data_IF_156258972821
#
_entry.id   IF_156258972821
#
_cell.length_a   1.000
_cell.length_b   1.000
_cell.length_c   1.000
_cell.angle_alpha   90.00
_cell.angle_beta   90.00
_cell.angle_gamma   90.00
#
_symmetry.space_group_name_H-M   'P 1'
#
loop_
_entity.id
_entity.type
_entity.pdbx_description
1 polymer ?
#
# COMPACT_ATOMS: atom_id res chain seq x y z
N UNK A 1 -6.47 -25.66 -14.96
CA UNK A 1 -5.93 -24.70 -14.85
C UNK A 1 -6.32 -23.67 -13.86
N UNK A 2 -6.05 -23.44 -12.45
CA UNK A 2 -6.37 -23.14 -11.50
C UNK A 2 -5.56 -21.42 -12.01
N UNK A 3 -6.72 -20.57 -11.97
CA UNK A 3 -6.38 -19.37 -12.12
C UNK A 3 -6.47 -19.11 -10.49
N UNK A 4 -4.82 -18.68 -9.63
CA UNK A 4 -4.58 -18.32 -8.97
C UNK A 4 -5.05 -17.50 -7.82
N UNK A 5 -6.49 -17.41 -7.50
CA UNK A 5 -7.22 -16.59 -6.79
C UNK A 5 -6.52 -15.42 -5.67
N UNK A 6 -5.88 -14.72 -6.89
CA UNK A 6 -4.87 -13.80 -6.19
C UNK A 6 -5.95 -12.53 -5.46
N UNK A 7 -6.50 -12.49 -4.63
CA UNK A 7 -7.25 -11.81 -3.32
C UNK A 7 -6.42 -10.32 -3.24
N UNK A 8 -6.02 -9.83 -4.60
CA UNK A 8 -5.02 -8.72 -4.47
C UNK A 8 -5.42 -7.40 -3.90
N UNK A 9 -6.17 -7.15 -2.68
CA UNK A 9 -6.66 -6.24 -2.27
C UNK A 9 -5.72 -5.27 -2.46
N UNK A 10 -6.08 -4.26 -2.75
CA UNK A 10 -5.53 -3.04 -3.25
C UNK A 10 -6.32 -1.97 -2.03
N UNK A 11 -5.62 -1.84 -1.35
CA UNK A 11 -6.14 -0.25 -0.45
C UNK A 11 -5.75 0.81 -0.67
N UNK A 12 -6.87 1.47 -1.31
CA UNK A 12 -6.33 3.06 -1.29
C UNK A 12 -7.02 3.82 0.04
N UNK A 13 -5.52 4.95 -0.02
CA UNK A 13 -5.84 5.36 1.19
C UNK A 13 -6.14 6.51 0.49
N UNK A 14 -6.25 7.81 1.05
CA UNK A 14 -6.27 9.35 1.12
C UNK A 14 -4.62 9.73 1.49
N UNK A 15 -3.99 10.54 0.62
CA UNK A 15 -2.88 10.74 1.19
C UNK A 15 -2.86 12.16 0.64
N UNK A 16 -1.46 12.98 0.98
CA UNK A 16 -1.00 14.20 0.55
C UNK A 16 -0.45 14.36 -0.68
N UNK A 17 -0.88 14.35 -2.21
CA UNK A 17 0.01 14.36 -3.29
C UNK A 17 0.76 14.97 -3.68
N UNK A 18 1.26 15.72 -2.61
CA UNK A 18 2.31 16.69 -3.22
C UNK A 18 3.64 16.07 -1.96
N UNK A 19 3.54 15.29 -1.30
CA UNK A 19 4.47 15.13 -0.50
C UNK A 19 4.18 13.49 -1.14
N UNK A 20 3.73 12.67 -1.55
CA UNK A 20 3.71 11.48 -1.84
C UNK A 20 4.64 10.72 -2.54
N UNK A 21 4.83 11.78 -3.83
CA UNK A 21 6.62 11.10 -4.61
C UNK A 21 7.52 11.25 -3.62
N UNK A 22 7.78 11.96 -2.58
CA UNK A 22 8.94 12.07 -1.96
C UNK A 22 8.98 10.79 -0.47
N UNK A 23 7.73 10.50 -0.51
CA UNK A 23 7.41 9.72 0.67
C UNK A 23 7.46 8.36 0.22
N UNK A 24 7.14 7.75 -1.44
CA UNK A 24 6.86 6.68 -1.73
C UNK A 24 8.06 6.16 -1.83
N UNK A 25 9.32 6.80 -2.21
CA UNK A 25 10.56 6.49 -3.30
C UNK A 25 11.09 5.79 -1.34
N UNK A 26 11.04 6.87 -0.05
CA UNK A 26 11.73 6.91 0.94
C UNK A 26 10.70 5.84 1.76
N UNK A 27 11.47 4.63 2.02
CA UNK A 27 10.70 3.45 2.92
C UNK A 27 10.50 3.69 5.08
N UNK A 28 11.42 4.50 5.28
CA UNK A 28 11.16 4.88 6.09
C UNK A 28 10.14 6.09 6.45
N UNK A 29 10.03 6.97 5.54
CA UNK A 29 8.64 7.67 5.60
C UNK A 29 7.50 7.40 4.87
N UNK A 30 7.14 6.28 4.45
CA UNK A 30 6.29 5.51 3.56
C UNK A 30 5.91 4.79 4.93
N UNK A 31 6.83 3.96 5.23
CA UNK A 31 6.43 3.25 6.43
C UNK A 31 5.77 4.36 7.93
N UNK A 32 6.42 5.17 7.99
CA UNK A 32 5.69 6.06 8.70
C UNK A 32 4.47 6.95 9.12
N UNK A 33 4.41 6.96 7.71
CA UNK A 33 2.91 7.42 7.33
C UNK A 33 1.86 6.05 7.47
N UNK A 34 2.10 5.12 6.75
CA UNK A 34 1.64 3.76 6.96
C UNK A 34 1.06 4.01 7.88
N UNK A 35 1.76 3.72 9.07
CA UNK A 35 1.43 3.00 10.32
C UNK A 35 0.25 4.32 10.82
N UNK A 36 0.71 5.53 10.70
CA UNK A 36 -0.60 6.48 11.31
C UNK A 36 -1.98 6.32 10.71
N UNK A 37 -1.95 5.58 8.95
CA UNK A 37 -3.06 5.63 8.52
C UNK A 37 -3.70 4.02 9.09
N UNK A 38 -2.46 3.02 9.44
CA UNK A 38 -3.27 1.90 9.94
C UNK A 38 -3.88 2.18 11.32
N UNK A 39 -3.70 3.15 12.30
CA UNK A 39 -4.14 3.59 12.81
C UNK A 39 -4.96 4.56 13.46
N UNK A 40 -5.45 5.36 12.23
CA UNK A 40 -6.87 5.74 12.12
C UNK A 40 -7.64 5.37 11.38
N UNK A 41 -7.53 4.27 10.42
CA UNK A 41 -8.40 3.37 9.94
C UNK A 41 -8.04 1.61 9.69
N UNK A 42 -8.31 0.92 10.88
CA UNK A 42 -7.30 -0.44 10.86
C UNK A 42 -8.63 -1.29 10.16
N UNK A 43 -9.60 -0.76 10.11
CA UNK A 43 -10.63 -1.95 9.14
C UNK A 43 -10.78 -1.74 7.50
N UNK A 44 -9.58 -1.07 6.83
CA UNK A 44 -9.45 -0.77 5.67
C UNK A 44 -8.21 -2.04 5.29
N UNK A 45 -7.33 -2.41 6.51
CA UNK A 45 -6.25 -3.03 6.51
C UNK A 45 -6.83 -5.03 6.89
N UNK A 46 -5.84 -6.54 6.14
CA UNK A 46 -6.14 -7.11 6.61
C UNK A 46 -5.70 -7.40 7.96
N UNK A 47 -6.31 -8.10 8.83
CA UNK A 47 -5.59 -7.99 10.33
C UNK A 47 -4.50 -8.20 10.17
N UNK A 48 -4.31 -9.08 8.99
CA UNK A 48 -2.55 -9.65 9.31
C UNK A 48 -1.12 -8.17 9.65
N UNK A 49 -1.95 -6.93 8.83
CA UNK A 49 -0.80 -5.89 8.95
C UNK A 49 -0.36 -5.33 10.24
N UNK A 50 -1.38 -6.18 11.63
CA UNK A 50 -0.40 -5.34 12.77
C UNK A 50 0.60 -6.84 13.02
N UNK A 51 0.92 -7.68 12.14
CA UNK A 51 2.13 -8.71 12.39
C UNK A 51 3.21 -8.47 11.88
N UNK A 52 3.19 -7.67 10.58
CA UNK A 52 4.39 -6.79 9.91
C UNK A 52 3.86 -6.81 8.57
N UNK A 53 4.99 -6.28 7.61
CA UNK A 53 4.58 -6.51 6.36
C UNK A 53 6.31 -6.20 6.11
N UNK A 54 6.36 -6.22 4.65
CA UNK A 54 7.60 -6.18 3.63
C UNK A 54 7.28 -5.44 2.54
N UNK A 55 8.34 -4.40 2.67
CA UNK A 55 8.00 -3.71 1.49
C UNK A 55 8.57 -4.38 -0.38
N UNK A 56 8.02 -4.53 -0.90
CA UNK A 56 8.06 -5.21 -2.19
C UNK A 56 8.92 -4.58 -2.87
N UNK A 57 8.27 -3.58 -4.02
CA UNK A 57 8.37 -2.78 -5.05
C UNK A 57 7.89 -1.26 -5.24
N UNK A 58 8.14 -1.01 -6.27
CA UNK A 58 7.51 0.66 -6.28
C UNK A 58 6.97 0.33 -7.78
N UNK A 59 6.29 0.62 -8.02
CA UNK A 59 5.13 0.27 -9.33
C UNK A 59 5.04 1.95 -9.92
N UNK A 60 4.72 2.36 -11.40
CA UNK A 60 4.04 3.08 -11.68
C UNK A 60 2.43 2.32 -12.04
N UNK A 61 1.69 3.43 -11.50
CA UNK A 61 0.19 2.65 -11.48
C UNK A 61 -0.16 3.30 -13.39
N UNK A 62 -0.16 2.87 -14.46
CA UNK A 62 -0.84 3.30 -15.77
C UNK A 62 -2.55 3.62 -15.77
N UNK A 63 -2.89 3.38 -14.47
CA UNK A 63 -4.62 3.89 -14.46
C UNK A 63 -4.70 5.08 -13.71
N UNK A 64 -3.98 5.33 -12.76
CA UNK A 64 -3.70 6.60 -12.08
C UNK A 64 -2.49 7.50 -12.23
N UNK A 65 -1.50 7.22 -12.85
CA UNK A 65 -0.35 7.91 -13.36
C UNK A 65 0.51 8.50 -12.28
N UNK A 66 0.38 7.33 -10.90
CA UNK A 66 0.75 7.72 -9.82
C UNK A 66 1.90 6.46 -9.40
N UNK A 67 3.25 6.77 -8.84
CA UNK A 67 3.61 5.74 -7.99
C UNK A 67 3.29 4.87 -7.05
N UNK A 68 3.17 3.62 -7.00
CA UNK A 68 2.09 2.67 -6.19
C UNK A 68 3.40 1.96 -5.10
N UNK A 69 3.21 1.87 -4.14
CA UNK A 69 4.25 0.84 -3.08
C UNK A 69 3.51 -0.30 -3.17
N UNK A 70 3.93 -1.90 -3.15
CA UNK A 70 3.30 -3.04 -3.26
C UNK A 70 3.89 -3.34 -1.85
N UNK A 71 3.30 -3.78 -1.07
CA UNK A 71 3.62 -4.97 0.37
C UNK A 71 3.09 -6.20 0.40
N UNK A 72 4.15 -6.76 0.96
CA UNK A 72 3.55 -8.06 1.12
C UNK A 72 3.60 -8.67 2.71
N UNK A 73 2.32 -8.82 3.18
CA UNK A 73 2.07 -9.08 4.51
C UNK A 73 1.56 -10.69 4.61
N UNK A 74 1.57 -11.46 5.02
CA UNK A 74 1.43 -12.88 4.86
C UNK A 74 1.26 -13.28 3.67
N UNK A 75 0.06 -13.60 3.54
CA UNK A 75 -0.78 -14.31 1.80
C UNK A 75 -1.13 -12.98 1.30
N UNK A 76 -1.17 -11.98 1.66
CA UNK A 76 -1.80 -11.00 1.19
C UNK A 76 -0.60 -9.62 0.36
N UNK A 77 -1.23 -9.40 -0.79
CA UNK A 77 -0.54 -8.16 -1.47
C UNK A 77 -1.04 -6.83 -1.31
N UNK A 78 -0.58 -5.82 -0.83
CA UNK A 78 -1.29 -4.82 -0.40
C UNK A 78 -0.66 -3.45 -1.34
N UNK A 79 -1.58 -2.71 -2.29
CA UNK A 79 -1.42 -1.90 -3.09
C UNK A 79 -1.35 -0.48 -2.13
N UNK A 80 -1.12 0.68 -2.26
CA UNK A 80 -1.30 2.00 -1.63
C UNK A 80 -1.33 3.19 -3.19
N UNK A 81 -2.53 3.31 -3.34
CA UNK A 81 -2.88 4.25 -4.64
C UNK A 81 -3.59 5.45 -3.82
N UNK A 82 -3.52 6.32 -5.42
CA UNK A 82 -4.25 7.80 -4.67
C UNK A 82 -5.61 7.91 -5.43
N UNK A 83 -6.49 8.45 -4.84
CA UNK A 83 -7.74 8.74 -5.32
C UNK A 83 -7.75 10.28 -6.17
N UNK A 84 -8.08 10.65 -6.88
CA UNK A 84 -7.87 11.20 -8.02
C UNK A 84 -9.47 12.47 -7.06
#
# INVERSE_FOLDING_TARGET
MEASDRKNRTIVVPFNQIKYPGIVKKAELFRNELNIIIEKSPELFPSDIKFGYLMKEIRHSKKSGVLIRRLKSGRFHIRLGLHL
#
